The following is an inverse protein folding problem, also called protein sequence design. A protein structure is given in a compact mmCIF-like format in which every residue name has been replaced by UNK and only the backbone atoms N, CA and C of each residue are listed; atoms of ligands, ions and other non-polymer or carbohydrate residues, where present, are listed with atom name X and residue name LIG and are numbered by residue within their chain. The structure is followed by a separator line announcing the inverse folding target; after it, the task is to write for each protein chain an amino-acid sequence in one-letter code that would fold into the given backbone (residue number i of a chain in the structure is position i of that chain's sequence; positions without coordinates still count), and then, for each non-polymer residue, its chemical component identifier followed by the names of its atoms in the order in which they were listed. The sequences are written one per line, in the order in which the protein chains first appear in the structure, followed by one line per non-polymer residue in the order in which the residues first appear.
data_IF_269643573148
#
_entry.id   IF_269643573148
#
_cell.length_a   1.000
_cell.length_b   1.000
_cell.length_c   1.000
_cell.angle_alpha   90.00
_cell.angle_beta   90.00
_cell.angle_gamma   90.00
#
_symmetry.space_group_name_H-M   'P 1'
#
loop_
_entity.id
_entity.type
_entity.pdbx_description
1 polymer ?
#
# COMPACT_ATOMS: atom_id res chain seq x y z
N UNK A 1 -10.10 19.29 -5.28
CA UNK A 1 -10.80 19.45 -3.33
C UNK A 1 -11.21 17.93 -3.42
N UNK A 2 -11.94 17.06 -4.26
CA UNK A 2 -12.31 16.21 -3.85
C UNK A 2 -11.49 14.86 -3.46
N UNK A 3 -10.66 15.17 -4.89
CA UNK A 3 -9.39 14.42 -4.60
C UNK A 3 -8.52 14.52 -3.08
N UNK A 4 -8.31 15.78 -3.09
CA UNK A 4 -7.63 16.02 -1.45
C UNK A 4 -8.41 15.15 -0.08
N UNK A 5 -9.84 15.03 -0.14
CA UNK A 5 -10.49 14.47 0.88
C UNK A 5 -9.83 12.84 0.86
N UNK A 6 -9.43 12.04 -0.51
CA UNK A 6 -8.92 10.81 0.19
C UNK A 6 -7.83 10.65 0.54
N UNK A 7 -7.16 11.79 0.53
CA UNK A 7 -5.83 11.91 1.86
C UNK A 7 -6.15 11.62 3.30
N UNK A 8 -6.97 11.98 3.65
CA UNK A 8 -7.88 12.05 5.02
C UNK A 8 -7.97 11.22 5.48
N UNK A 9 -9.08 10.09 4.70
CA UNK A 9 -9.02 8.46 4.54
C UNK A 9 -7.81 7.65 4.86
N UNK A 10 -6.74 8.34 4.00
CA UNK A 10 -5.48 7.10 3.97
C UNK A 10 -5.12 7.38 5.44
N UNK A 11 -4.60 8.89 5.60
CA UNK A 11 -4.27 8.88 6.93
C UNK A 11 -5.27 8.57 8.13
N UNK A 12 -6.53 8.13 8.14
CA UNK A 12 -7.44 7.79 9.26
C UNK A 12 -6.74 6.11 9.08
N UNK A 13 -6.70 5.46 8.30
CA UNK A 13 -6.89 3.66 8.09
C UNK A 13 -5.47 3.67 9.19
N UNK A 14 -5.80 3.24 9.66
CA UNK A 14 -4.54 2.67 11.16
C UNK A 14 -4.10 1.33 10.66
N UNK A 15 -3.33 1.39 9.49
CA UNK A 15 -2.54 0.32 8.83
C UNK A 15 -1.58 -0.53 10.00
N UNK A 16 -0.33 1.18 10.36
CA UNK A 16 0.77 0.43 11.12
C UNK A 16 0.71 -0.11 11.99
N UNK A 17 -1.14 0.10 12.77
CA UNK A 17 -1.00 -0.26 13.95
C UNK A 17 -2.03 -1.95 14.13
N UNK A 18 -2.37 -2.13 12.61
CA UNK A 18 -2.42 -3.22 12.75
C UNK A 18 -2.00 -4.55 12.29
N UNK A 19 -1.05 -3.77 11.42
CA UNK A 19 0.69 -5.02 10.74
C UNK A 19 1.25 -5.19 12.35
N UNK A 20 1.60 -3.88 13.25
CA UNK A 20 2.26 -3.90 14.54
C UNK A 20 1.66 -5.19 15.72
N UNK A 21 0.58 -5.17 15.13
CA UNK A 21 -0.71 -6.35 16.34
C UNK A 21 -0.72 -8.18 15.53
N UNK A 22 0.07 -7.34 14.22
CA UNK A 22 -0.35 -8.82 13.21
C UNK A 22 -1.09 -9.50 12.83
N UNK A 23 -2.54 -8.80 12.84
CA UNK A 23 -3.98 -8.92 12.78
C UNK A 23 -4.28 -8.07 11.30
N UNK A 24 -3.26 -8.68 10.20
CA UNK A 24 -2.96 -8.05 8.58
C UNK A 24 -4.34 -8.89 8.02
N UNK A 25 -5.40 -9.43 8.17
CA UNK A 25 -6.53 -10.28 7.96
C UNK A 25 -7.24 -8.70 7.98
N UNK A 26 -7.46 -8.17 9.15
CA UNK A 26 -8.37 -6.97 9.47
C UNK A 26 -8.32 -5.50 8.42
N UNK A 27 -6.86 -5.82 7.69
CA UNK A 27 -6.63 -4.60 7.13
C UNK A 27 -6.87 -4.90 5.60
N UNK A 28 -7.12 -6.38 5.41
CA UNK A 28 -7.74 -6.64 3.75
C UNK A 28 -9.43 -6.48 3.97
N UNK A 29 -9.69 -6.91 5.09
CA UNK A 29 -11.97 -7.21 4.95
C UNK A 29 -11.40 -5.60 5.23
N UNK A 30 -11.23 -4.24 5.80
CA UNK A 30 -11.64 -3.42 5.49
C UNK A 30 -11.60 -2.40 4.87
N UNK A 31 -9.87 -2.39 3.89
CA UNK A 31 -10.14 -1.84 1.97
C UNK A 31 -11.29 -2.50 1.63
N UNK A 32 -11.15 -4.24 1.60
CA UNK A 32 -12.25 -4.48 0.68
C UNK A 32 -13.89 -4.98 0.41
N UNK A 33 -14.21 -4.16 1.80
CA UNK A 33 -15.78 -3.76 1.88
C UNK A 33 -15.65 -2.23 1.61
N UNK A 34 -15.02 -1.55 2.04
CA UNK A 34 -15.21 0.26 1.87
C UNK A 34 -14.88 0.25 0.05
N UNK A 35 -14.17 -0.32 -0.45
CA UNK A 35 -14.19 -0.59 -1.76
C UNK A 35 -14.96 -0.65 -2.84
N UNK A 36 -15.38 -2.19 -2.38
CA UNK A 36 -16.68 -2.92 -2.57
C UNK A 36 -17.72 -1.90 -2.91
N UNK A 37 -18.08 -0.97 -1.63
CA UNK A 37 -18.96 -0.42 -1.31
C UNK A 37 -19.24 0.69 -2.18
N UNK A 38 -17.38 1.62 -2.41
CA UNK A 38 -17.51 2.56 -3.50
C UNK A 38 -17.40 1.87 -4.97
N UNK A 39 -16.83 1.30 -5.16
CA UNK A 39 -17.28 0.38 -6.78
C UNK A 39 -19.20 0.16 -6.88
N UNK A 40 -19.55 -0.54 -5.95
CA UNK A 40 -21.46 -0.49 -6.41
C UNK A 40 -21.66 0.89 -6.53
N UNK A 41 -21.49 1.97 -5.34
CA UNK A 41 -22.03 3.04 -5.75
C UNK A 41 -21.37 4.21 -6.72
N UNK A 42 -20.15 3.63 -7.12
CA UNK A 42 -20.34 4.84 -8.94
C UNK A 42 -20.77 3.60 -9.91
N UNK A 43 -20.76 2.83 -9.71
CA UNK A 43 -21.88 1.68 -10.55
C UNK A 43 -23.28 2.33 -10.95
N UNK A 44 -23.40 2.34 -9.76
CA UNK A 44 -25.20 3.19 -9.49
C UNK A 44 -25.56 4.91 -10.08
N UNK A 45 -24.37 5.62 -9.29
CA UNK A 45 -24.56 6.95 -9.70
C UNK A 45 -23.58 7.69 -10.66
N UNK A 46 -22.83 7.15 -11.22
CA UNK A 46 -22.14 7.58 -12.60
C UNK A 46 -22.51 6.89 -13.70
N UNK A 47 -23.39 7.51 -14.60
CA UNK A 47 -23.97 7.35 -15.76
C UNK A 47 -23.61 7.75 -16.83
N UNK A 48 -23.07 9.42 -16.40
CA UNK A 48 -23.03 9.78 -17.54
C UNK A 48 -21.40 10.39 -17.56
N UNK A 49 -20.87 11.05 -18.91
CA UNK A 49 -19.27 11.05 -18.87
C UNK A 49 -19.33 12.67 -18.27
N UNK A 50 -19.93 13.46 -17.87
CA UNK A 50 -20.19 14.43 -17.04
C UNK A 50 -20.19 14.39 -15.29
N UNK A 51 -20.48 13.31 -15.50
CA UNK A 51 -20.33 13.01 -13.58
C UNK A 51 -18.83 12.89 -13.08
N UNK A 52 -17.72 12.83 -14.10
CA UNK A 52 -16.83 12.91 -13.40
C UNK A 52 -16.76 13.75 -11.69
N UNK A 53 -16.99 14.28 -11.48
CA UNK A 53 -17.12 14.58 -9.73
C UNK A 53 -17.58 14.02 -9.44
N UNK A 54 -18.55 13.22 -9.38
CA UNK A 54 -19.18 12.56 -8.35
C UNK A 54 -18.62 11.27 -8.43
N UNK A 55 -17.67 11.00 -9.86
CA UNK A 55 -16.88 9.41 -9.31
C UNK A 55 -15.90 9.74 -8.51
N UNK A 56 -15.04 11.25 -8.21
CA UNK A 56 -13.99 11.24 -7.43
C UNK A 56 -14.64 11.53 -5.75
N UNK A 57 -15.61 11.99 -5.93
CA UNK A 57 -16.43 12.34 -4.51
C UNK A 57 -16.37 10.89 -3.97
N UNK A 58 -17.17 10.19 -4.50
CA UNK A 58 -17.79 8.69 -4.04
C UNK A 58 -16.29 8.14 -3.55
N UNK A 59 -15.47 7.91 -4.96
CA UNK A 59 -14.07 7.55 -4.16
C UNK A 59 -13.25 7.90 -2.73
N UNK A 60 -13.60 9.41 -2.53
CA UNK A 60 -12.98 9.79 -1.35
C UNK A 60 -13.86 9.34 -0.58
N UNK A 61 -15.58 9.32 -0.51
CA UNK A 61 -15.83 9.23 1.21
C UNK A 61 -15.95 7.66 1.27
N UNK A 62 -15.72 6.71 0.26
CA UNK A 62 -15.16 5.55 -0.25
C UNK A 62 -13.96 5.23 1.30
N UNK A 63 -12.78 5.83 0.96
CA UNK A 63 -11.31 6.00 2.18
C UNK A 63 -11.64 6.18 3.42
N UNK A 64 -12.12 7.49 3.16
CA UNK A 64 -13.16 7.91 4.60
C UNK A 64 -13.72 7.06 5.61
N UNK A 65 -14.80 6.32 4.58
CA UNK A 65 -15.57 5.01 5.58
C UNK A 65 -14.72 4.41 5.74
N UNK A 66 -14.08 3.59 5.01
CA UNK A 66 -13.25 2.42 5.38
C UNK A 66 -11.83 2.68 6.56
N UNK A 67 -10.98 3.96 6.04
CA UNK A 67 -9.99 4.35 7.27
C UNK A 67 -11.06 4.50 8.91
N UNK A 68 -12.11 5.44 8.61
CA UNK A 68 -12.88 5.74 9.92
C UNK A 68 -13.41 4.55 10.69
N UNK A 69 -13.79 3.43 10.02
CA UNK A 69 -14.54 2.28 10.57
C UNK A 69 -13.30 1.06 11.12
N UNK A 70 -12.29 1.33 10.20
CA UNK A 70 -10.71 0.22 11.02
C UNK A 70 -10.39 1.37 12.02
N UNK A 71 -10.46 2.50 11.82
CA UNK A 71 -9.94 3.19 13.48
C UNK A 71 -11.21 3.16 14.84
N UNK A 72 -12.14 3.43 14.52
CA UNK A 72 -13.46 2.85 15.13
C UNK A 72 -13.14 1.79 15.72
N UNK A 73 -12.90 0.60 14.94
CA UNK A 73 -12.76 -1.03 15.49
C UNK A 73 -11.24 -1.26 16.12
N UNK A 74 -10.21 -0.03 16.17
CA UNK A 74 -9.06 -0.37 16.40
C UNK A 74 -9.35 0.43 17.90
N UNK A 75 -9.52 1.54 18.23
CA UNK A 75 -9.98 2.46 19.19
C UNK A 75 -10.98 1.35 20.67
N UNK A 76 -11.86 0.87 19.51
CA UNK A 76 -12.84 0.19 20.97
C UNK A 76 -12.69 -0.96 20.97
N UNK A 77 -11.62 -1.45 20.15
CA UNK A 77 -11.14 -3.59 20.27
C UNK A 77 -10.03 -2.87 21.12
N UNK A 78 -9.04 -2.50 21.29
CA UNK A 78 -7.85 -2.44 21.85
C UNK A 78 -7.65 -1.21 23.07
N UNK A 79 -9.14 -0.36 22.97
CA UNK A 79 -9.42 0.41 24.12
C UNK A 79 -8.33 1.74 23.90
N UNK A 80 -7.92 2.10 23.26
CA UNK A 80 -6.60 3.22 22.77
C UNK A 80 -6.74 4.27 23.83
N UNK A 81 -6.36 4.42 24.90
CA UNK A 81 -6.47 5.89 25.39
C UNK A 81 -5.77 7.18 24.86
N UNK A 82 -5.92 7.74 24.89
CA UNK A 82 -4.85 9.14 24.31
C UNK A 82 -4.13 9.77 25.61
N UNK A 83 -2.74 9.63 25.49
CA UNK A 83 -1.74 10.06 26.45
C UNK A 83 -1.07 11.42 25.88
N UNK A 84 -0.63 11.94 26.77
CA UNK A 84 0.06 13.28 26.23
C UNK A 84 2.00 13.49 26.40
N UNK A 85 2.12 11.87 26.92
CA UNK A 85 3.13 11.98 26.48
C UNK A 85 3.87 11.99 25.39
N UNK A 86 4.95 12.75 25.73
CA UNK A 86 5.77 13.11 23.80
C UNK A 86 6.43 11.94 24.05
N UNK A 87 6.31 11.20 23.36
CA UNK A 87 7.62 10.22 22.78
C UNK A 87 8.33 11.01 21.46
N UNK A 88 9.34 11.73 21.92
CA UNK A 88 10.27 12.35 21.35
C UNK A 88 10.90 11.16 20.48
N UNK A 89 10.96 9.99 21.36
CA UNK A 89 12.15 8.97 20.59
C UNK A 89 11.30 8.22 19.78
N UNK A 90 10.41 7.98 19.81
CA UNK A 90 9.28 7.21 18.83
C UNK A 90 9.69 8.28 17.62
N UNK A 91 9.27 9.80 17.52
CA UNK A 91 9.57 10.72 16.28
C UNK A 91 10.63 10.50 15.91
N UNK A 92 11.98 10.55 16.57
CA UNK A 92 13.27 10.56 16.07
C UNK A 92 13.61 9.37 15.07
N UNK A 93 13.02 8.38 16.07
CA UNK A 93 13.54 6.65 15.02
C UNK A 93 12.54 6.65 13.76
N UNK A 94 10.78 7.38 13.72
CA UNK A 94 10.26 7.43 12.37
C UNK A 94 11.06 8.23 11.34
N UNK A 95 11.45 9.38 11.98
CA UNK A 95 11.99 10.77 10.77
C UNK A 95 12.62 9.88 9.88
N UNK A 96 14.20 8.86 10.06
CA UNK A 96 14.70 8.23 9.25
C UNK A 96 13.84 7.36 7.87
N UNK A 97 12.85 7.36 8.93
CA UNK A 97 11.90 5.76 7.63
C UNK A 97 10.73 7.18 6.89
N UNK A 98 10.33 7.37 7.47
CA UNK A 98 9.59 8.63 6.63
C UNK A 98 9.61 9.48 5.33
N UNK A 99 11.51 9.92 5.79
CA UNK A 99 12.06 10.51 4.82
C UNK A 99 12.58 9.47 3.66
N UNK A 100 13.29 8.21 4.01
CA UNK A 100 13.53 7.10 2.96
C UNK A 100 12.27 7.24 2.01
N UNK A 101 11.08 6.72 2.52
CA UNK A 101 9.53 6.71 1.84
C UNK A 101 9.11 7.64 1.19
N UNK A 102 9.24 8.77 1.07
CA UNK A 102 9.77 10.20 0.79
C UNK A 102 10.54 9.95 -0.90
N UNK A 103 11.66 9.39 -0.32
CA UNK A 103 12.96 9.53 -1.32
C UNK A 103 12.26 8.39 -2.56
N UNK A 104 12.08 7.28 -1.78
CA UNK A 104 11.67 6.22 -2.65
C UNK A 104 10.34 6.22 -3.57
N UNK A 105 9.41 7.11 -3.13
CA UNK A 105 8.33 7.56 -3.55
C UNK A 105 8.72 8.53 -4.83
N UNK A 106 9.07 9.81 -4.61
CA UNK A 106 9.66 10.97 -5.89
C UNK A 106 10.81 10.04 -6.13
N UNK A 107 11.44 9.24 -6.14
CA UNK A 107 12.12 8.21 -7.29
C UNK A 107 11.46 7.70 -8.13
N UNK A 108 10.51 6.61 -7.82
CA UNK A 108 9.09 6.08 -8.81
C UNK A 108 8.21 7.09 -9.32
N UNK A 109 8.12 7.85 -9.09
CA UNK A 109 7.29 9.11 -9.67
C UNK A 109 8.13 9.87 -10.81
N UNK A 110 8.99 10.18 -11.06
CA UNK A 110 9.82 10.69 -11.23
C UNK A 110 10.22 10.23 -12.87
N UNK A 111 10.31 9.14 -13.11
CA UNK A 111 10.09 8.43 -14.36
C UNK A 111 9.15 8.76 -15.61
N UNK A 112 7.80 8.81 -14.60
CA UNK A 112 6.32 8.90 -15.38
C UNK A 112 5.99 10.29 -15.47
N UNK A 113 6.59 10.95 -14.64
CA UNK A 113 6.45 13.06 -14.53
C UNK A 113 7.11 13.40 -15.66
N UNK A 114 8.33 13.20 -15.23
CA UNK A 114 9.29 13.63 -16.72
C UNK A 114 9.12 12.83 -18.11
N UNK A 115 8.85 11.97 -18.53
CA UNK A 115 8.79 11.45 -19.48
C UNK A 115 7.89 12.13 -20.79
N UNK A 116 6.65 12.94 -20.39
CA UNK A 116 5.79 13.61 -21.04
C UNK A 116 6.77 14.68 -21.84
N UNK A 117 7.59 15.23 -21.41
CA UNK A 117 8.50 16.20 -21.67
C UNK A 117 9.50 15.91 -22.82
N UNK A 118 9.56 14.50 -23.19
CA UNK A 118 10.78 13.56 -24.02
C UNK A 118 10.71 12.79 -24.96
N UNK A 119 9.31 12.55 -24.91
CA UNK A 119 8.33 11.61 -25.75
C UNK A 119 6.64 11.75 -26.23
N UNK A 120 6.41 11.24 -27.29
CA UNK A 120 5.57 11.78 -28.18
C UNK A 120 4.21 10.89 -27.06
N UNK A 121 2.85 11.49 -27.21
CA UNK A 121 1.59 10.67 -26.57
C UNK A 121 1.70 9.74 -26.96
N UNK A 122 1.58 9.35 -27.93
CA UNK A 122 1.54 7.52 -28.10
C UNK A 122 2.29 6.75 -27.14
N UNK A 123 4.05 7.07 -27.29
CA UNK A 123 4.93 6.02 -26.16
C UNK A 123 4.93 6.34 -25.12
N UNK A 124 4.39 7.55 -24.88
CA UNK A 124 3.73 7.92 -23.21
C UNK A 124 2.46 6.83 -22.91
N UNK A 125 1.66 6.61 -23.53
CA UNK A 125 0.79 5.85 -23.53
C UNK A 125 0.61 4.08 -23.86
N UNK A 126 1.78 3.52 -24.65
CA UNK A 126 2.05 2.68 -24.73
C UNK A 126 3.56 2.20 -23.35
N UNK A 127 4.00 3.14 -23.24
CA UNK A 127 4.74 2.74 -21.80
C UNK A 127 4.28 2.94 -20.33
N UNK A 128 3.01 3.73 -20.62
CA UNK A 128 2.33 4.14 -19.19
C UNK A 128 1.47 2.77 -19.13
N UNK A 129 1.06 2.01 -20.29
CA UNK A 129 0.26 0.67 -20.00
C UNK A 129 1.60 -0.60 -19.89
N UNK A 130 2.15 -0.68 -20.23
CA UNK A 130 3.17 -1.23 -19.62
C UNK A 130 3.79 -1.61 -18.44
N UNK A 131 3.77 -0.02 -18.00
CA UNK A 131 4.31 -0.04 -16.39
C UNK A 131 3.40 -0.46 -15.69
N UNK A 132 2.23 0.19 -15.80
CA UNK A 132 1.24 -0.64 -15.10
C UNK A 132 0.85 -1.87 -15.28
N UNK A 133 0.89 -3.18 -15.92
CA UNK A 133 1.11 -4.13 -16.19
C UNK A 133 1.94 -4.45 -14.96
N UNK A 134 3.37 -3.99 -15.14
CA UNK A 134 4.42 -4.68 -14.41
C UNK A 134 3.97 -4.22 -12.86
N UNK A 135 3.75 -3.30 -12.48
CA UNK A 135 2.68 -2.36 -11.21
C UNK A 135 2.08 -3.53 -10.72
N UNK A 136 1.26 -4.19 -11.75
CA UNK A 136 0.20 -5.05 -10.85
C UNK A 136 0.26 -6.33 -10.82
N UNK A 137 1.81 -6.72 -11.45
CA UNK A 137 2.39 -8.05 -11.15
C UNK A 137 3.24 -7.76 -9.93
N UNK A 138 3.99 -6.73 -9.87
CA UNK A 138 4.79 -6.79 -8.69
C UNK A 138 4.31 -6.61 -7.49
N UNK A 139 2.85 -6.04 -7.32
CA UNK A 139 1.82 -5.77 -6.38
C UNK A 139 1.64 -7.35 -5.82
N UNK A 140 1.14 -7.72 -6.75
CA UNK A 140 0.15 -9.38 -6.32
C UNK A 140 1.59 -10.08 -6.09
N UNK A 141 2.62 -9.70 -6.36
CA UNK A 141 3.60 -10.92 -6.36
C UNK A 141 4.22 -10.53 -4.81
N UNK A 142 5.21 -9.20 -5.10
CA UNK A 142 6.44 -9.06 -3.84
C UNK A 142 6.10 -8.14 -2.83
N UNK A 143 4.63 -7.62 -2.99
CA UNK A 143 3.78 -6.68 -1.55
C UNK A 143 3.07 -7.97 -0.31
N UNK A 144 2.52 -9.38 -0.68
CA UNK A 144 2.13 -10.06 0.34
C UNK A 144 4.04 -10.24 0.39
N UNK A 145 4.53 -10.85 0.01
CA UNK A 145 5.88 -11.65 0.02
C UNK A 145 6.59 -10.91 1.66
N UNK A 146 6.76 -9.55 1.01
CA UNK A 146 7.30 -8.16 2.00
C UNK A 146 6.48 -8.52 3.22
N UNK A 147 5.33 -8.08 3.68
CA UNK A 147 4.46 -8.21 4.80
C UNK A 147 4.82 -9.59 5.36
N UNK A 148 4.77 -10.86 4.50
CA UNK A 148 4.87 -11.97 5.10
C UNK A 148 6.02 -12.55 6.12
N UNK A 149 7.17 -12.09 4.92
CA UNK A 149 8.28 -12.68 5.17
C UNK A 149 9.35 -11.54 6.38
N UNK A 150 9.05 -10.38 6.58
CA UNK A 150 9.75 -9.60 7.49
C UNK A 150 9.77 -9.78 8.95
N UNK A 151 8.19 -10.24 9.05
CA UNK A 151 8.06 -10.47 10.67
C UNK A 151 8.51 -11.93 11.15
N UNK A 152 8.50 -12.96 9.81
CA UNK A 152 8.97 -14.24 10.11
C UNK A 152 10.43 -14.00 10.37
N UNK A 153 11.16 -13.28 9.29
CA UNK A 153 12.99 -13.66 9.45
C UNK A 153 12.82 -12.92 11.06
N UNK A 154 12.27 -11.77 10.79
CA UNK A 154 12.87 -10.39 12.55
C UNK A 154 12.59 -11.85 13.70
N UNK A 155 11.79 -12.51 13.88
CA UNK A 155 11.57 -13.22 15.05
C UNK A 155 12.61 -14.60 15.19
N UNK A 156 12.49 -15.16 13.76
CA UNK A 156 14.15 -16.28 14.00
C UNK A 156 15.46 -15.76 13.87
N UNK A 157 15.61 -14.68 13.39
CA UNK A 157 16.82 -13.93 14.23
C UNK A 157 16.97 -13.07 15.43
N UNK A 158 15.98 -13.15 16.36
CA UNK A 158 15.61 -12.73 17.94
C UNK A 158 16.14 -13.98 18.56
N UNK A 159 15.19 -15.59 17.72
CA UNK A 159 15.37 -16.45 18.76
C UNK A 159 17.06 -17.27 18.45
N UNK A 160 17.60 -17.39 17.13
CA UNK A 160 18.79 -18.25 16.75
C UNK A 160 19.38 -17.05 15.61
N UNK A 161 20.21 -16.71 15.45
CA UNK A 161 21.10 -16.18 14.04
C UNK A 161 21.17 -17.08 13.20
N UNK A 162 21.86 -18.48 13.50
CA UNK A 162 21.76 -19.65 12.37
C UNK A 162 20.44 -20.07 11.89
N UNK A 163 19.04 -20.32 12.82
CA UNK A 163 18.24 -20.53 11.78
C UNK A 163 17.62 -19.58 11.10
N UNK A 164 18.05 -17.78 11.64
CA UNK A 164 17.28 -16.36 11.11
C UNK A 164 18.14 -16.94 9.76
N UNK A 165 19.16 -16.74 9.27
CA UNK A 165 20.63 -16.96 8.49
C UNK A 165 19.93 -18.19 7.39
N UNK A 166 19.43 -19.24 7.84
CA UNK A 166 19.00 -20.41 6.95
C UNK A 166 17.45 -19.73 6.51
N UNK A 167 16.94 -19.59 6.96
CA UNK A 167 15.37 -19.36 6.86
C UNK A 167 15.48 -17.92 5.44
N UNK A 168 15.97 -16.96 6.06
CA UNK A 168 16.39 -16.06 5.28
C UNK A 168 16.68 -16.41 3.61
N UNK A 169 18.26 -17.28 4.03
CA UNK A 169 18.62 -17.62 2.55
C UNK A 169 17.47 -18.48 1.61
N UNK A 170 17.03 -19.33 2.40
CA UNK A 170 15.76 -19.89 1.15
C UNK A 170 14.50 -19.38 1.35
N UNK A 171 14.39 -18.11 2.09
CA UNK A 171 13.02 -17.25 1.15
C UNK A 171 13.84 -16.38 0.39
N UNK A 172 14.82 -15.94 0.42
CA UNK A 172 15.47 -15.36 -0.75
C UNK A 172 15.47 -15.70 -2.29
N UNK A 173 15.92 -17.14 -2.09
CA UNK A 173 16.17 -17.78 -3.09
C UNK A 173 14.96 -18.07 -3.89
N UNK A 174 13.50 -18.40 -2.94
CA UNK A 174 12.81 -18.68 -3.46
C UNK A 174 11.95 -17.32 -4.20
N UNK A 175 12.19 -16.22 -3.65
CA UNK A 175 11.96 -15.05 -4.37
C UNK A 175 12.56 -14.63 -5.03
N UNK A 176 13.49 -14.97 -5.58
CA UNK A 176 14.49 -14.77 -6.99
C UNK A 176 14.46 -15.81 -8.04
N UNK A 177 13.66 -16.84 -7.63
CA UNK A 177 13.24 -17.99 -8.68
C UNK A 177 11.80 -17.32 -9.22
N UNK A 178 11.05 -16.89 -8.02
CA UNK A 178 10.14 -17.19 -8.56
C UNK A 178 9.91 -15.38 -9.60
N UNK A 179 10.25 -14.34 -8.94
CA UNK A 179 10.68 -13.51 -9.43
C UNK A 179 11.10 -13.70 -11.38
N UNK A 180 12.22 -14.78 -11.42
CA UNK A 180 12.83 -14.85 -13.03
C UNK A 180 11.78 -16.28 -13.46
N UNK A 181 10.48 -16.38 -12.81
CA UNK A 181 9.75 -17.03 -13.84
C UNK A 181 8.92 -16.00 -13.96
N UNK A 182 8.35 -15.18 -13.60
CA UNK A 182 7.29 -13.89 -13.83
C UNK A 182 7.94 -12.99 -14.48
N UNK A 183 9.20 -13.23 -14.68
CA UNK A 183 10.33 -12.19 -15.81
C UNK A 183 10.02 -12.83 -16.93
N UNK A 184 10.34 -14.22 -16.98
CA UNK A 184 10.12 -14.94 -18.65
C UNK A 184 8.76 -14.75 -18.81
N UNK A 185 7.61 -15.03 -18.22
CA UNK A 185 6.62 -15.34 -18.28
C UNK A 185 5.74 -14.06 -18.99
N UNK A 186 6.68 -12.67 -18.24
CA UNK A 186 6.31 -11.24 -19.28
C UNK A 186 6.86 -11.06 -20.69
N UNK A 187 8.24 -11.56 -20.78
CA UNK A 187 8.94 -11.80 -21.92
C UNK A 187 8.45 -12.40 -22.93
N UNK A 188 7.93 -13.74 -22.89
CA UNK A 188 6.67 -14.66 -24.19
C UNK A 188 5.55 -13.78 -24.16
#
# INVERSE_FOLDING_TARGET
IYAALMNIGFAAFPTWFLQGMEDVAKITVFNFSSRLVGAVMIILLVTAPNDYPYYLFILSCSYILGGGVALLYVIRKYRLRYTTENDSLATRKGLPIFVNNMFATIYSAVGLTMLPYFVSELDLGLYSAAYKVIMAVLMIVSYPISISLFPSISRRFNESFADGWRFFKRSFFLVVLFGAVCSVAIFL
#
